data_IF_761824822774
#
_entry.id   IF_761824822774
#
_cell.length_a   1.000
_cell.length_b   1.000
_cell.length_c   1.000
_cell.angle_alpha   90.00
_cell.angle_beta   90.00
_cell.angle_gamma   90.00
#
_symmetry.space_group_name_H-M   'P 1'
#
loop_
_entity.id
_entity.type
_entity.pdbx_description
1 polymer ?
#
# COMPACT_ATOMS: atom_id res chain seq x y z
N UNK A 1 14.07 -10.55 14.31
CA UNK A 1 14.36 -9.74 15.64
C UNK A 1 13.16 -9.92 16.25
N UNK A 2 13.18 -9.88 17.36
CA UNK A 2 12.20 -10.56 18.36
C UNK A 2 11.79 -9.00 19.49
N UNK A 3 12.09 -8.18 19.12
CA UNK A 3 12.58 -6.96 19.81
C UNK A 3 12.48 -5.79 19.46
N UNK A 4 12.08 -4.42 19.14
CA UNK A 4 12.61 -2.89 18.77
C UNK A 4 12.62 -2.32 20.35
N UNK A 5 13.80 -1.23 19.90
CA UNK A 5 13.22 0.04 21.16
C UNK A 5 13.42 1.41 20.29
N UNK A 6 12.24 2.07 21.15
CA UNK A 6 11.81 3.44 20.35
C UNK A 6 13.43 4.36 19.81
N UNK A 7 13.48 4.88 18.80
CA UNK A 7 14.20 5.30 17.71
C UNK A 7 14.99 4.72 16.94
N UNK A 8 15.02 2.93 16.64
CA UNK A 8 15.06 2.34 15.53
C UNK A 8 14.40 2.17 14.75
N UNK A 9 14.92 2.24 13.23
CA UNK A 9 14.78 2.37 12.58
C UNK A 9 14.50 0.82 11.61
N UNK A 10 13.38 0.46 11.14
CA UNK A 10 13.27 -0.93 10.56
C UNK A 10 12.78 -0.50 10.04
N UNK A 11 12.57 -1.60 8.64
CA UNK A 11 11.86 -2.53 7.50
C UNK A 11 10.76 -3.41 8.14
N UNK A 12 9.72 -2.40 7.99
CA UNK A 12 8.47 -3.19 8.15
C UNK A 12 7.32 -3.07 7.31
N UNK A 13 6.96 -4.79 6.92
CA UNK A 13 6.20 -5.14 6.06
C UNK A 13 4.77 -4.99 6.39
N UNK A 14 3.61 -4.56 5.78
CA UNK A 14 2.04 -4.31 6.25
C UNK A 14 1.49 -5.66 6.04
N UNK A 15 0.95 -5.90 7.07
CA UNK A 15 -0.54 -7.12 6.74
C UNK A 15 -1.30 -6.76 6.02
N UNK A 16 -1.69 -5.48 5.57
CA UNK A 16 -2.78 -4.90 5.12
C UNK A 16 -2.26 -3.51 4.60
N UNK A 17 -2.77 -3.13 3.15
CA UNK A 17 -2.46 -1.87 2.78
C UNK A 17 -4.47 -1.53 2.35
N UNK A 18 -4.91 -0.17 2.75
CA UNK A 18 -6.08 0.24 2.33
C UNK A 18 -5.69 0.90 1.51
N UNK A 19 -6.30 1.93 0.13
CA UNK A 19 -6.78 2.65 -0.18
C UNK A 19 -8.52 2.85 -0.90
N UNK A 20 -8.41 4.02 -1.34
CA UNK A 20 -10.21 4.21 -1.66
C UNK A 20 -10.22 5.00 -3.03
N UNK A 21 -10.98 5.58 -3.50
CA UNK A 21 -11.70 5.88 -4.99
C UNK A 21 -9.96 6.81 -5.23
N UNK A 22 -9.17 7.49 -4.82
CA UNK A 22 -8.17 7.56 -5.26
C UNK A 22 -6.53 7.18 -5.62
N UNK A 23 -7.06 5.89 -5.92
CA UNK A 23 -5.96 5.00 -6.01
C UNK A 23 -5.30 4.79 -6.99
N UNK A 24 -5.84 5.28 -8.42
CA UNK A 24 -5.24 5.50 -8.95
C UNK A 24 -4.15 6.53 -9.38
N UNK A 25 -4.11 7.26 -8.52
CA UNK A 25 -2.92 8.27 -8.10
C UNK A 25 -1.83 7.48 -8.09
N UNK A 26 -1.85 6.73 -7.47
CA UNK A 26 -0.76 5.66 -6.74
C UNK A 26 -0.31 4.80 -7.63
N UNK A 27 -1.09 4.32 -8.45
CA UNK A 27 -0.79 3.43 -9.10
C UNK A 27 -0.46 3.78 -10.81
N UNK A 28 -0.35 4.98 -10.82
CA UNK A 28 0.75 5.88 -11.83
C UNK A 28 2.02 6.09 -11.35
N UNK A 29 1.93 6.26 -10.04
CA UNK A 29 3.18 7.13 -9.33
C UNK A 29 4.19 5.88 -9.56
N UNK A 30 3.82 4.51 -9.34
CA UNK A 30 4.30 3.33 -9.21
C UNK A 30 4.43 2.66 -10.45
N UNK A 31 3.94 2.82 -11.68
CA UNK A 31 3.99 2.78 -13.25
C UNK A 31 5.45 3.61 -12.99
N UNK A 32 5.66 4.81 -12.74
CA UNK A 32 6.50 5.66 -13.29
C UNK A 32 7.90 5.11 -12.69
N UNK A 33 8.04 4.45 -11.27
CA UNK A 33 8.89 3.90 -10.51
C UNK A 33 9.12 2.41 -11.08
N UNK A 34 8.62 2.34 -11.97
CA UNK A 34 8.84 0.74 -12.85
C UNK A 34 8.20 -0.35 -12.05
N UNK A 35 7.17 -0.17 -11.43
CA UNK A 35 6.20 -1.32 -11.08
C UNK A 35 4.93 -1.82 -12.32
N UNK A 36 5.49 -2.81 -12.41
CA UNK A 36 4.38 -4.02 -13.36
C UNK A 36 3.92 -4.82 -12.61
N UNK A 37 3.80 -5.24 -11.39
CA UNK A 37 3.15 -5.85 -11.09
C UNK A 37 2.56 -5.34 -9.81
N UNK A 38 1.12 -6.25 -8.97
CA UNK A 38 0.93 -5.70 -7.51
C UNK A 38 2.05 -6.29 -6.42
N UNK A 39 2.44 -5.83 -5.42
CA UNK A 39 3.47 -6.55 -4.51
C UNK A 39 2.53 -7.85 -3.90
N UNK A 40 1.19 -7.48 -2.81
CA UNK A 40 0.61 -8.92 -2.86
C UNK A 40 -0.95 -8.72 -3.17
N UNK A 41 -1.89 -9.17 -4.18
CA UNK A 41 -3.06 -8.66 -4.48
C UNK A 41 -4.11 -9.44 -2.85
N UNK A 42 -3.43 -10.23 -2.32
CA UNK A 42 -4.34 -10.59 -0.94
C UNK A 42 -4.21 -9.74 0.14
N UNK A 43 -3.38 -8.53 0.11
CA UNK A 43 -3.05 -8.03 1.18
C UNK A 43 -3.85 -6.34 0.77
N UNK A 44 -4.19 -5.97 -0.34
CA UNK A 44 -4.77 -5.40 -0.68
C UNK A 44 -6.03 -4.89 -1.12
N UNK A 45 -6.59 -3.46 -0.39
CA UNK A 45 -7.54 -3.10 -0.30
C UNK A 45 -8.08 -1.97 -0.55
N UNK A 46 -8.98 -2.03 -1.53
CA UNK A 46 -8.93 -0.73 -2.61
C UNK A 46 -10.83 -0.56 -2.55
N UNK A 47 -11.31 0.46 -1.47
CA UNK A 47 -12.90 0.41 -1.36
C UNK A 47 -13.67 1.94 -1.99
N UNK A 48 -14.44 1.78 -3.12
CA UNK A 48 -14.78 2.81 -3.86
C UNK A 48 -16.07 3.13 -2.77
N UNK A 49 -16.02 3.96 -2.55
CA UNK A 49 -17.12 4.54 -1.32
C UNK A 49 -17.21 6.30 -1.64
N UNK A 50 -16.20 7.01 -1.96
CA UNK A 50 -16.02 8.84 -2.31
C UNK A 50 -17.12 9.01 -3.01
N UNK A 51 -17.70 8.34 -4.11
CA UNK A 51 -17.96 8.28 -5.82
C UNK A 51 -18.97 7.46 -5.82
N UNK A 52 -19.26 6.28 -5.15
CA UNK A 52 -20.37 5.60 -5.53
C UNK A 52 -21.62 6.19 -5.90
N UNK A 53 -22.22 5.79 -6.24
CA UNK A 53 -23.66 5.83 -6.81
C UNK A 53 -24.21 5.87 -5.19
#
# INVERSE_FOLDING_TARGET
MDRVEPGVIVDAFPDLVMSHTATWRSVDVMRQLGADRLYDPSRIAIVLDHVAP
#
